data_IF_159656769801
#
_entry.id   IF_159656769801
#
_cell.length_a   1.000
_cell.length_b   1.000
_cell.length_c   1.000
_cell.angle_alpha   90.00
_cell.angle_beta   90.00
_cell.angle_gamma   90.00
#
_symmetry.space_group_name_H-M   'P 1'
#
loop_
_entity.id
_entity.type
_entity.pdbx_description
1 polymer ?
#
# COMPACT_ATOMS: atom_id res chain seq x y z
N UNK A 1 -21.76 8.36 0.26
CA UNK A 1 -19.91 8.17 -0.18
C UNK A 1 -19.69 7.40 0.33
N UNK A 2 -18.08 7.46 0.01
CA UNK A 2 -17.21 6.95 -0.18
C UNK A 2 -17.13 5.57 1.14
N UNK A 3 -17.12 6.43 2.24
CA UNK A 3 -16.82 5.83 3.31
C UNK A 3 -17.81 4.95 3.62
N UNK A 4 -19.14 5.35 3.54
CA UNK A 4 -20.76 3.71 3.92
C UNK A 4 -19.94 2.73 3.07
N UNK A 5 -19.91 3.15 1.45
CA UNK A 5 -19.01 1.50 1.26
C UNK A 5 -17.85 0.78 1.59
N UNK A 6 -16.92 1.76 2.39
CA UNK A 6 -15.83 0.92 3.26
C UNK A 6 -16.76 0.22 4.49
N UNK A 7 -17.46 0.30 5.25
CA UNK A 7 -18.61 0.19 6.25
C UNK A 7 -19.52 -1.18 5.69
N UNK A 8 -19.77 -0.58 4.31
CA UNK A 8 -21.03 -2.04 4.29
C UNK A 8 -20.33 -3.13 3.49
N UNK A 9 -19.67 -2.86 2.73
CA UNK A 9 -18.52 -3.85 1.91
C UNK A 9 -17.79 -4.34 2.02
N UNK A 10 -16.42 -3.20 3.19
CA UNK A 10 -15.50 -3.51 3.16
C UNK A 10 -14.07 -3.00 2.42
N UNK A 11 -14.60 -2.11 1.24
CA UNK A 11 -13.74 -1.42 0.08
C UNK A 11 -14.47 -0.28 -0.60
N UNK A 12 -14.30 0.52 -1.19
CA UNK A 12 -14.71 1.60 -1.59
C UNK A 12 -13.68 2.30 -3.47
N UNK A 13 -14.58 2.66 -4.26
CA UNK A 13 -13.70 3.27 -5.37
C UNK A 13 -13.41 4.56 -5.20
N UNK A 14 -13.12 5.41 -5.39
CA UNK A 14 -12.86 6.71 -5.08
C UNK A 14 -11.98 7.50 -6.47
N UNK A 15 -12.80 8.05 -7.59
CA UNK A 15 -12.40 8.06 -8.79
C UNK A 15 -11.33 9.83 -8.20
N UNK A 16 -10.81 9.80 -9.14
CA UNK A 16 -9.95 11.39 -9.40
C UNK A 16 -9.08 11.58 -8.33
N UNK A 17 -9.00 11.44 -7.89
CA UNK A 17 -7.34 11.33 -6.69
C UNK A 17 -6.89 12.29 -6.84
N UNK A 18 -6.02 11.32 -7.92
CA UNK A 18 -4.85 12.02 -8.21
C UNK A 18 -5.23 12.48 -10.37
N UNK A 19 -4.62 13.74 -9.96
CA UNK A 19 -4.87 14.34 -11.13
C UNK A 19 -3.77 13.51 -12.92
N UNK A 20 -4.15 13.77 -14.08
CA UNK A 20 -3.39 13.24 -15.14
C UNK A 20 -2.09 13.47 -14.99
N UNK A 21 -1.30 14.57 -14.84
CA UNK A 21 0.24 14.75 -14.62
C UNK A 21 0.77 14.31 -13.36
N UNK A 22 0.28 13.98 -12.16
CA UNK A 22 0.58 13.18 -11.45
C UNK A 22 1.11 11.98 -11.41
N UNK A 23 -0.11 11.22 -12.60
CA UNK A 23 -0.17 9.56 -12.81
C UNK A 23 1.26 9.55 -13.53
N UNK A 24 1.03 10.58 -14.94
CA UNK A 24 2.31 10.37 -15.62
C UNK A 24 3.97 10.71 -14.50
N UNK A 25 3.97 11.79 -13.44
CA UNK A 25 5.04 11.71 -12.88
C UNK A 25 5.51 10.72 -12.09
N UNK A 26 4.70 9.72 -11.68
CA UNK A 26 4.71 8.74 -10.53
C UNK A 26 4.63 7.41 -11.54
N UNK A 27 4.40 7.06 -12.96
CA UNK A 27 4.33 6.53 -13.98
C UNK A 27 6.38 6.54 -14.70
N UNK A 28 6.63 7.97 -14.63
CA UNK A 28 7.78 8.25 -15.06
C UNK A 28 8.97 7.41 -14.33
N UNK A 29 8.85 8.09 -12.69
CA UNK A 29 9.25 7.65 -11.42
C UNK A 29 9.57 6.32 -11.14
N UNK A 30 8.48 5.18 -11.55
CA UNK A 30 8.32 4.32 -11.46
C UNK A 30 9.41 3.26 -12.33
N UNK A 31 9.43 3.49 -13.43
CA UNK A 31 9.73 3.09 -14.56
C UNK A 31 11.72 3.55 -14.16
N UNK A 32 12.16 4.23 -13.23
CA UNK A 32 13.54 4.37 -12.69
C UNK A 32 14.54 2.84 -12.55
N UNK A 33 15.23 2.51 -13.37
CA UNK A 33 16.14 1.80 -12.94
C UNK A 33 16.60 1.72 -11.81
N UNK A 34 16.34 2.26 -10.61
CA UNK A 34 17.22 2.10 -9.41
C UNK A 34 16.03 1.31 -8.52
N UNK A 35 14.89 1.08 -9.00
CA UNK A 35 13.99 0.18 -8.41
C UNK A 35 14.29 -1.41 -8.50
N UNK A 36 14.90 -1.90 -7.88
CA UNK A 36 15.44 -3.35 -7.63
C UNK A 36 14.09 -4.09 -7.99
N UNK A 37 13.29 -4.44 -8.84
CA UNK A 37 12.53 -5.56 -8.90
C UNK A 37 12.51 -6.62 -8.94
N UNK A 38 11.94 -7.46 -8.49
CA UNK A 38 12.10 -8.86 -8.57
C UNK A 38 10.63 -9.62 -9.43
N UNK A 39 10.65 -10.99 -9.27
CA UNK A 39 9.60 -11.87 -10.14
C UNK A 39 8.30 -11.22 -9.49
N UNK A 40 7.90 -10.61 -8.56
CA UNK A 40 7.00 -10.21 -7.93
C UNK A 40 6.48 -8.74 -7.79
N UNK A 41 7.66 -8.16 -8.35
CA UNK A 41 7.92 -6.82 -8.26
C UNK A 41 8.40 -5.91 -7.38
N UNK A 42 8.47 -4.61 -6.86
CA UNK A 42 9.22 -3.79 -5.78
C UNK A 42 8.58 -4.33 -4.07
N UNK A 43 9.43 -5.06 -3.29
CA UNK A 43 9.39 -4.98 -2.08
C UNK A 43 9.65 -3.42 -1.31
N UNK A 44 9.66 -2.91 -0.13
CA UNK A 44 10.28 -2.08 0.60
C UNK A 44 9.88 -0.66 -0.45
N UNK A 45 9.09 -0.69 -1.37
CA UNK A 45 8.91 0.72 -2.36
C UNK A 45 8.50 1.84 -1.30
N UNK A 46 8.77 2.24 -0.34
CA UNK A 46 8.14 3.39 0.59
C UNK A 46 9.95 4.21 0.73
N UNK A 47 10.85 3.27 0.53
CA UNK A 47 12.42 3.70 0.19
C UNK A 47 12.47 4.60 -1.03
N UNK A 48 12.12 4.55 -1.74
CA UNK A 48 12.13 5.38 -3.53
C UNK A 48 11.30 6.54 -2.86
N UNK A 49 12.01 7.71 -3.11
CA UNK A 49 12.06 8.74 -2.96
C UNK A 49 10.07 9.48 -3.72
N UNK A 50 9.92 8.96 -4.62
CA UNK A 50 8.55 9.13 -5.08
C UNK A 50 7.50 8.60 -5.12
N UNK A 51 7.88 7.26 -4.21
CA UNK A 51 6.52 6.38 -3.77
C UNK A 51 6.49 7.05 -2.54
N UNK A 52 7.64 7.34 -1.43
CA UNK A 52 7.26 8.53 -0.42
C UNK A 52 6.61 9.42 -0.21
N UNK A 53 6.59 10.10 -1.39
CA UNK A 53 6.04 11.69 -1.92
C UNK A 53 4.91 10.89 -2.06
N UNK A 54 4.07 10.54 -2.68
CA UNK A 54 2.65 10.30 -3.26
C UNK A 54 2.21 9.25 -2.05
N UNK A 55 2.71 8.51 -1.22
CA UNK A 55 2.57 7.74 0.22
C UNK A 55 2.08 9.19 1.41
N UNK A 56 3.04 9.91 1.36
CA UNK A 56 2.12 11.18 2.16
C UNK A 56 1.36 12.53 1.35
N UNK A 57 1.34 11.81 0.24
CA UNK A 57 0.30 13.20 -0.24
C UNK A 57 -1.18 13.02 0.51
N UNK A 58 -1.56 14.52 0.97
CA UNK A 58 -2.48 14.92 1.59
C UNK A 58 -4.13 14.28 0.92
N UNK A 59 -4.05 14.47 -0.07
CA UNK A 59 -5.26 13.21 -0.79
C UNK A 59 -5.48 12.21 -0.32
N UNK A 60 -4.07 11.22 -0.27
CA UNK A 60 -4.15 9.99 0.22
C UNK A 60 -4.51 9.71 1.33
N UNK A 61 -3.69 10.41 1.98
CA UNK A 61 -3.39 10.38 4.08
C UNK A 61 -4.89 10.46 4.31
N UNK A 62 -5.64 11.78 3.55
CA UNK A 62 -6.91 12.16 4.13
C UNK A 62 -8.45 10.90 3.85
N UNK A 63 -7.92 10.07 3.29
CA UNK A 63 -8.56 9.07 2.74
C UNK A 63 -8.42 8.04 3.88
N UNK A 64 -7.20 7.84 4.12
CA UNK A 64 -6.78 6.68 4.71
C UNK A 64 -7.31 7.46 6.56
N UNK A 65 -6.82 8.68 6.85
CA UNK A 65 -7.61 9.50 8.03
C UNK A 65 -8.82 9.27 8.28
N UNK A 66 -9.33 9.09 6.71
CA UNK A 66 -11.27 8.88 6.72
C UNK A 66 -12.14 7.60 7.05
N UNK A 67 -10.80 6.68 7.49
CA UNK A 67 -11.19 5.46 7.76
C UNK A 67 -10.01 4.87 9.09
N UNK A 68 -9.23 5.30 9.06
CA UNK A 68 -8.92 4.70 10.27
C UNK A 68 -8.08 5.79 11.21
N UNK A 69 -8.59 7.10 11.17
CA UNK A 69 -8.80 7.94 12.22
C UNK A 69 -7.43 9.09 12.08
N UNK A 70 -6.92 9.71 12.09
CA UNK A 70 -6.15 10.79 12.53
C UNK A 70 -4.57 10.56 12.65
N UNK A 71 -4.21 9.59 13.55
CA UNK A 71 -2.79 9.09 13.80
C UNK A 71 -2.32 8.16 12.36
N UNK A 72 -3.41 7.89 10.95
CA UNK A 72 -2.85 6.89 10.09
C UNK A 72 -1.84 7.92 9.37
N UNK A 73 -1.00 6.69 9.32
CA UNK A 73 0.19 6.69 8.63
C UNK A 73 0.72 6.06 7.88
N UNK A 74 1.47 6.23 6.35
CA UNK A 74 2.10 5.24 5.63
C UNK A 74 3.16 4.78 6.29
N UNK A 75 3.18 3.04 6.13
CA UNK A 75 4.51 2.28 6.94
C UNK A 75 5.32 1.36 5.87
N UNK A 76 4.24 0.66 5.20
CA UNK A 76 4.97 -0.23 3.81
C UNK A 76 4.03 0.39 2.40
N UNK A 77 5.25 0.14 1.74
CA UNK A 77 4.38 -0.09 0.42
C UNK A 77 5.00 -1.26 -0.67
N UNK A 78 3.97 -1.75 -1.36
CA UNK A 78 4.79 -2.99 -2.46
C UNK A 78 4.13 -2.49 -3.66
N UNK A 79 5.26 -2.54 -4.98
CA UNK A 79 5.02 -2.16 -5.99
C UNK A 79 5.01 -3.91 -6.77
N UNK A 80 3.24 -4.15 -7.27
CA UNK A 80 3.15 -5.12 -8.01
C UNK A 80 3.65 -4.66 -9.73
N UNK A 81 4.39 -5.69 -10.17
CA UNK A 81 4.75 -4.78 -11.75
C UNK A 81 4.16 -6.92 -12.09
N UNK A 82 2.79 -6.77 -13.02
CA UNK A 82 3.02 -7.80 -13.72
C UNK A 82 2.43 -7.97 -14.94
N UNK A 83 3.25 -8.80 -15.71
CA UNK A 83 3.53 -9.00 -16.95
C UNK A 83 2.99 -10.39 -17.70
N UNK A 84 2.64 -10.17 -19.03
CA UNK A 84 2.72 -12.07 -19.42
C UNK A 84 3.28 -12.92 -19.05
N UNK A 85 4.51 -12.77 -18.64
CA UNK A 85 5.84 -13.11 -18.38
C UNK A 85 5.83 -13.64 -16.51
N UNK A 86 5.51 -12.79 -16.04
CA UNK A 86 5.54 -12.98 -14.37
C UNK A 86 3.78 -12.21 -14.06
N UNK A 87 3.02 -12.94 -14.07
CA UNK A 87 1.79 -13.13 -14.10
C UNK A 87 1.89 -14.29 -12.79
N UNK A 88 1.30 -14.28 -11.64
CA UNK A 88 0.92 -14.83 -10.33
C UNK A 88 -0.64 -14.47 -10.06
N UNK A 89 -1.10 -15.82 -9.53
CA UNK A 89 -2.47 -15.38 -8.86
C UNK A 89 -2.49 -15.20 -7.76
N UNK A 90 -3.16 -13.91 -7.36
CA UNK A 90 -3.62 -13.93 -6.19
C UNK A 90 -5.32 -13.65 -5.74
N UNK A 91 -5.37 -15.05 -4.76
CA UNK A 91 -6.65 -15.29 -4.34
C UNK A 91 -7.48 -14.04 -2.95
N UNK A 92 -8.12 -13.72 -3.63
CA UNK A 92 -8.73 -13.10 -2.29
C UNK A 92 -8.21 -13.57 -1.21
N UNK A 93 -8.07 -12.56 -0.11
CA UNK A 93 -7.48 -12.84 1.25
C UNK A 93 -7.72 -11.74 1.92
N UNK A 94 -7.79 -11.44 3.35
CA UNK A 94 -7.57 -10.62 4.25
C UNK A 94 -5.82 -9.78 4.74
N UNK A 95 -5.12 -8.88 4.69
CA UNK A 95 -4.32 -8.74 4.84
C UNK A 95 -4.04 -8.65 6.66
N UNK A 96 -3.54 -9.38 7.27
CA UNK A 96 -3.52 -10.00 8.48
C UNK A 96 -2.33 -9.97 9.56
N UNK A 97 -1.02 -9.20 9.16
CA UNK A 97 0.17 -9.05 9.39
C UNK A 97 0.34 -8.01 9.53
N UNK A 98 1.04 -6.98 10.44
CA UNK A 98 1.97 -5.81 10.93
C UNK A 98 3.04 -5.74 10.98
N UNK A 99 3.84 -5.33 11.12
CA UNK A 99 5.62 -5.46 10.93
C UNK A 99 5.89 -4.71 12.46
N UNK A 100 6.02 -5.03 13.83
CA UNK A 100 6.62 -4.43 14.60
C UNK A 100 7.41 -4.26 14.95
N UNK A 101 8.56 -3.28 15.77
CA UNK A 101 9.57 -3.17 15.67
C UNK A 101 10.14 -4.40 17.23
N UNK A 102 9.02 -4.60 17.95
CA UNK A 102 9.05 -5.72 19.19
C UNK A 102 7.96 -6.31 18.86
N UNK A 103 7.58 -7.50 19.79
CA UNK A 103 6.90 -7.90 19.81
C UNK A 103 5.69 -7.29 20.88
N UNK A 104 4.84 -7.38 20.57
CA UNK A 104 3.77 -6.76 21.39
C UNK A 104 2.36 -7.88 21.29
N UNK A 105 1.53 -8.38 22.67
CA UNK A 105 0.60 -8.68 23.06
C UNK A 105 -0.73 -7.75 22.80
N UNK A 106 -1.53 -8.06 21.90
CA UNK A 106 -2.94 -7.64 21.93
C UNK A 106 -4.18 -7.77 21.42
N UNK A 107 -5.00 -7.90 22.20
CA UNK A 107 -6.46 -8.25 21.97
C UNK A 107 -6.86 -8.33 20.57
N UNK A 108 -7.41 -9.70 20.44
CA UNK A 108 -8.18 -9.94 18.68
C UNK A 108 -6.33 -10.18 17.58
N UNK A 109 -5.52 -10.18 18.34
CA UNK A 109 -4.07 -10.67 17.27
C UNK A 109 -3.66 -11.52 17.71
N UNK A 110 -3.55 -12.32 16.87
CA UNK A 110 -2.78 -14.01 17.23
C UNK A 110 -1.18 -13.94 17.40
N UNK A 111 -0.22 -15.01 17.88
CA UNK A 111 0.93 -14.88 17.84
C UNK A 111 1.36 -15.25 16.29
N UNK A 112 1.59 -14.25 15.16
CA UNK A 112 1.65 -14.49 13.85
C UNK A 112 3.51 -14.92 13.73
N UNK A 113 3.88 -15.77 12.95
CA UNK A 113 4.99 -16.64 13.38
C UNK A 113 5.95 -15.05 12.89
N UNK A 114 6.52 -14.66 13.76
CA UNK A 114 7.74 -13.63 12.95
C UNK A 114 8.65 -14.28 12.17
N UNK A 115 8.32 -13.90 10.79
CA UNK A 115 9.49 -14.42 9.86
C UNK A 115 9.95 -13.18 10.12
N UNK A 116 11.20 -12.99 10.73
CA UNK A 116 12.62 -11.73 10.54
C UNK A 116 12.77 -11.69 9.17
N UNK A 117 12.91 -10.88 8.79
CA UNK A 117 13.20 -10.15 7.68
C UNK A 117 14.58 -9.99 7.67
#
# INVERSE_FOLDING_TARGET
MWQRSVEEHGFALIPDVLGEQDISRLSEDLADAQLRRSRAGVRHALKHPAVARIAEDLRLLDIARGVLGAGAVPYRATLFDKSPESNWLVVWHQDTALPLRRRQETQGWDRGLSRTA
#
